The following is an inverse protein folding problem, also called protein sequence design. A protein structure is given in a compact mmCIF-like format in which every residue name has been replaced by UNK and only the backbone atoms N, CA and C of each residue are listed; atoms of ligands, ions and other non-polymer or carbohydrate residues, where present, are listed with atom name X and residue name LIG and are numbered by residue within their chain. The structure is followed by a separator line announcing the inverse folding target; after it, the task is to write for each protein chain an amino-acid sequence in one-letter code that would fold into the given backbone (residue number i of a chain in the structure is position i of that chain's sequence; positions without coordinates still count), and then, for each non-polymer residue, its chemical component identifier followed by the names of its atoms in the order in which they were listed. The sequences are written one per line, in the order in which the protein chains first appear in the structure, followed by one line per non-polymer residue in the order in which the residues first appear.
data_IF_818027940914
#
_entry.id   IF_818027940914
#
_cell.length_a   1.000
_cell.length_b   1.000
_cell.length_c   1.000
_cell.angle_alpha   90.00
_cell.angle_beta   90.00
_cell.angle_gamma   90.00
#
_symmetry.space_group_name_H-M   'P 1'
#
loop_
_entity.id
_entity.type
_entity.pdbx_description
1 polymer ?
#
# COMPACT_ATOMS: atom_id res chain seq x y z
N UNK A 1 -10.69 -11.53 -12.72
CA UNK A 1 -11.05 -13.05 -13.15
C UNK A 1 -11.84 -14.04 -11.35
N UNK A 2 -12.36 -14.87 -11.97
CA UNK A 2 -12.95 -15.76 -11.00
C UNK A 2 -13.12 -17.27 -11.74
N UNK A 3 -12.37 -17.85 -10.63
CA UNK A 3 -11.83 -19.17 -10.98
C UNK A 3 -13.34 -20.39 -11.17
N UNK A 4 -13.29 -21.24 -11.83
CA UNK A 4 -14.35 -22.18 -11.97
C UNK A 4 -15.56 -22.40 -10.47
N UNK A 5 -14.41 -22.82 -9.16
CA UNK A 5 -14.81 -23.11 -7.88
C UNK A 5 -15.82 -21.89 -7.65
N UNK A 6 -15.47 -20.66 -8.06
CA UNK A 6 -15.70 -19.44 -7.26
C UNK A 6 -17.12 -19.18 -7.91
N UNK A 7 -17.33 -19.47 -9.53
CA UNK A 7 -18.58 -19.91 -10.41
C UNK A 7 -19.69 -20.10 -9.04
N UNK A 8 -19.06 -21.71 -9.55
CA UNK A 8 -19.76 -22.97 -8.47
C UNK A 8 -20.39 -22.26 -7.20
N UNK A 9 -19.71 -21.88 -6.52
CA UNK A 9 -19.69 -21.53 -5.22
C UNK A 9 -20.83 -20.32 -4.99
N UNK A 10 -20.78 -19.17 -6.78
CA UNK A 10 -21.70 -18.47 -6.66
C UNK A 10 -23.11 -18.84 -6.76
N UNK A 11 -22.83 -19.74 -7.78
CA UNK A 11 -24.32 -20.80 -8.50
C UNK A 11 -24.71 -21.59 -7.15
N UNK A 12 -24.23 -21.98 -6.20
CA UNK A 12 -25.19 -22.64 -5.07
C UNK A 12 -25.55 -21.69 -4.20
N UNK A 13 -25.25 -20.45 -3.79
CA UNK A 13 -26.17 -19.43 -3.46
C UNK A 13 -27.36 -19.35 -3.01
N UNK A 14 -27.88 -19.87 -1.21
CA UNK A 14 -28.87 -19.31 -1.09
C UNK A 14 -29.48 -17.91 -1.43
N UNK A 15 -29.24 -17.05 -1.16
CA UNK A 15 -29.00 -15.92 -0.94
C UNK A 15 -29.27 -15.02 -2.72
N UNK A 16 -30.04 -14.72 -3.24
CA UNK A 16 -30.01 -13.85 -4.22
C UNK A 16 -29.00 -12.70 -4.35
N UNK A 17 -28.25 -12.66 -5.14
CA UNK A 17 -27.68 -10.73 -4.98
C UNK A 17 -28.23 -10.25 -5.30
N UNK A 18 -28.66 -8.44 -4.77
CA UNK A 18 -29.61 -7.94 -4.91
C UNK A 18 -29.24 -6.73 -5.60
N UNK A 19 -27.68 -6.41 -5.61
CA UNK A 19 -27.17 -5.45 -6.46
C UNK A 19 -27.48 -5.59 -8.08
N UNK A 20 -27.86 -4.84 -8.67
CA UNK A 20 -27.92 -5.12 -10.31
C UNK A 20 -26.47 -5.15 -11.24
N UNK A 21 -25.41 -4.38 -10.96
CA UNK A 21 -24.32 -4.57 -11.10
C UNK A 21 -23.09 -5.63 -10.74
N UNK A 22 -23.77 -5.95 -9.73
CA UNK A 22 -22.91 -6.84 -8.72
C UNK A 22 -23.25 -8.52 -8.82
N UNK A 23 -24.08 -8.52 -9.78
CA UNK A 23 -25.07 -9.54 -10.06
C UNK A 23 -24.42 -10.67 -10.87
N UNK A 24 -23.44 -11.39 -10.13
CA UNK A 24 -22.88 -12.18 -11.08
C UNK A 24 -23.87 -13.28 -12.83
N UNK A 25 -24.80 -13.68 -11.60
CA UNK A 25 -25.90 -13.78 -12.89
C UNK A 25 -26.29 -13.66 -13.85
N UNK A 26 -26.05 -12.20 -13.95
CA UNK A 26 -26.20 -11.39 -15.47
C UNK A 26 -24.90 -11.38 -16.08
N UNK A 27 -23.63 -10.85 -15.12
CA UNK A 27 -22.65 -10.73 -16.34
C UNK A 27 -22.13 -12.14 -16.34
N UNK A 28 -22.35 -13.43 -16.22
CA UNK A 28 -21.82 -14.55 -15.96
C UNK A 28 -22.41 -14.96 -17.89
N UNK A 29 -23.63 -15.14 -18.44
CA UNK A 29 -23.96 -14.98 -20.10
C UNK A 29 -23.12 -14.16 -21.07
N UNK A 30 -22.73 -12.59 -20.21
CA UNK A 30 -22.60 -11.83 -21.88
C UNK A 30 -20.63 -12.09 -21.36
N UNK A 31 -20.19 -12.64 -20.84
CA UNK A 31 -18.70 -13.13 -20.44
C UNK A 31 -18.58 -14.30 -21.04
N UNK A 32 -19.71 -15.28 -21.14
CA UNK A 32 -19.59 -16.57 -22.05
C UNK A 32 -19.68 -16.06 -23.68
N UNK A 33 -20.49 -14.96 -24.09
CA UNK A 33 -21.07 -15.17 -25.48
C UNK A 33 -19.57 -14.09 -26.02
N UNK A 34 -18.86 -13.28 -24.96
CA UNK A 34 -17.76 -12.11 -25.67
C UNK A 34 -16.69 -13.55 -25.34
N UNK A 35 -15.82 -14.86 -24.68
CA UNK A 35 -15.23 -15.85 -24.91
C UNK A 35 -15.91 -16.63 -26.38
N UNK A 36 -17.07 -16.26 -26.71
CA UNK A 36 -17.32 -17.36 -27.91
C UNK A 36 -17.08 -16.31 -28.96
N UNK A 37 -16.77 -15.15 -28.93
CA UNK A 37 -16.12 -14.18 -29.82
C UNK A 37 -17.83 -13.51 -30.44
N UNK A 38 -18.63 -13.94 -29.45
CA UNK A 38 -20.12 -13.11 -29.96
C UNK A 38 -20.63 -11.90 -29.63
N UNK A 39 -21.02 -10.76 -29.95
CA UNK A 39 -21.13 -9.52 -29.53
C UNK A 39 -22.52 -9.43 -28.15
N UNK A 40 -22.31 -8.78 -27.36
CA UNK A 40 -23.05 -8.83 -26.34
C UNK A 40 -22.84 -7.88 -25.12
N UNK A 41 -23.99 -7.35 -24.44
CA UNK A 41 -24.22 -6.03 -23.69
C UNK A 41 -24.87 -6.39 -22.48
N UNK A 42 -24.48 -5.97 -21.22
CA UNK A 42 -24.98 -5.81 -19.84
C UNK A 42 -25.18 -4.22 -19.44
N UNK A 43 -23.76 -3.69 -19.27
CA UNK A 43 -23.72 -2.20 -18.69
C UNK A 43 -22.27 -1.99 -19.60
N UNK A 44 -22.07 -0.82 -19.98
CA UNK A 44 -20.92 -0.14 -20.30
C UNK A 44 -19.41 -0.26 -19.84
N UNK A 45 -18.84 -0.78 -19.43
CA UNK A 45 -17.80 -0.86 -18.64
C UNK A 45 -16.95 0.15 -18.75
N UNK A 46 -16.03 0.16 -17.24
CA UNK A 46 -15.00 2.04 -17.39
C UNK A 46 -13.88 1.63 -18.03
N UNK A 47 -14.05 1.98 -19.31
CA UNK A 47 -13.08 1.60 -20.12
C UNK A 47 -11.89 2.00 -20.01
N UNK A 48 -11.43 3.82 -19.79
CA UNK A 48 -10.62 4.28 -19.17
C UNK A 48 -9.93 3.60 -18.28
N UNK A 49 -10.54 3.14 -17.24
CA UNK A 49 -9.68 2.08 -16.05
C UNK A 49 -9.51 0.79 -16.52
N UNK A 50 -10.06 0.18 -17.40
CA UNK A 50 -9.42 -1.20 -18.18
C UNK A 50 -8.29 -0.47 -18.60
N UNK A 51 -7.94 0.27 -19.68
CA UNK A 51 -6.94 0.85 -20.58
C UNK A 51 -5.76 1.35 -19.35
N UNK A 52 -5.96 1.89 -18.23
CA UNK A 52 -5.12 2.23 -17.40
C UNK A 52 -4.30 0.93 -16.48
N UNK A 53 -5.37 0.08 -16.12
CA UNK A 53 -4.96 -1.00 -16.01
C UNK A 53 -3.95 -2.20 -16.65
N UNK A 54 -4.38 -2.00 -18.09
CA UNK A 54 -3.94 -2.66 -19.23
C UNK A 54 -1.95 -2.50 -18.65
N UNK A 55 -1.74 -0.79 -18.84
CA UNK A 55 -0.70 0.10 -18.66
C UNK A 55 -0.03 -0.19 -17.18
N UNK A 56 -0.63 -0.50 -16.14
CA UNK A 56 -0.05 -1.04 -14.75
C UNK A 56 0.58 -2.06 -15.31
N UNK A 57 -0.26 -3.24 -15.52
CA UNK A 57 -0.19 -4.79 -15.60
C UNK A 57 1.21 -4.86 -16.46
N UNK A 58 1.22 -4.33 -17.93
CA UNK A 58 2.40 -4.42 -18.85
C UNK A 58 3.41 -3.55 -18.23
N UNK A 59 3.74 -3.05 -16.88
CA UNK A 59 4.74 -2.37 -16.51
C UNK A 59 5.01 -3.32 -15.00
N UNK A 60 4.30 -4.47 -14.69
CA UNK A 60 4.35 -4.60 -13.74
C UNK A 60 5.48 -6.09 -14.27
N UNK A 61 4.88 -6.91 -15.68
CA UNK A 61 5.06 -7.74 -16.44
C UNK A 61 6.22 -7.51 -17.01
N UNK A 62 6.69 -6.38 -17.68
CA UNK A 62 8.03 -5.40 -18.19
C UNK A 62 9.13 -5.81 -16.95
N UNK A 63 8.81 -5.45 -15.71
CA UNK A 63 9.78 -5.43 -14.89
C UNK A 63 10.08 -6.91 -13.98
N UNK A 64 9.13 -7.86 -14.10
CA UNK A 64 8.67 -9.22 -13.88
C UNK A 64 8.40 -9.35 -12.27
N UNK A 65 7.82 -10.33 -12.03
CA UNK A 65 7.19 -10.34 -10.82
C UNK A 65 8.69 -10.67 -9.52
N UNK A 66 9.65 -11.51 -9.62
CA UNK A 66 10.51 -12.34 -8.94
C UNK A 66 11.41 -10.37 -8.63
N UNK A 67 12.19 -9.82 -9.96
CA UNK A 67 12.13 -8.56 -9.12
C UNK A 67 11.86 -7.87 -8.56
N UNK A 68 10.76 -7.14 -9.14
CA UNK A 68 9.66 -6.21 -8.17
C UNK A 68 9.28 -7.04 -6.74
N UNK A 69 9.33 -8.05 -6.21
CA UNK A 69 9.33 -8.73 -5.25
C UNK A 69 11.13 -7.78 -3.87
N UNK A 70 11.74 -8.50 -4.68
CA UNK A 70 13.07 -8.21 -4.34
C UNK A 70 13.16 -6.94 -3.95
N UNK A 71 12.93 -5.71 -5.09
CA UNK A 71 12.84 -4.53 -4.83
C UNK A 71 12.26 -3.35 -3.79
N UNK A 72 10.77 -4.09 -3.57
CA UNK A 72 10.04 -4.15 -2.71
C UNK A 72 10.49 -4.65 -1.34
N UNK A 73 11.18 -5.41 -0.62
CA UNK A 73 11.82 -6.51 0.12
C UNK A 73 12.90 -5.35 0.38
N UNK A 74 13.58 -5.00 -0.44
CA UNK A 74 14.67 -4.21 -0.37
C UNK A 74 14.20 -3.04 0.20
N UNK A 75 13.91 -1.79 -0.57
CA UNK A 75 12.87 -0.09 -0.05
C UNK A 75 12.19 -0.43 1.63
N UNK A 76 11.37 -1.96 1.57
CA UNK A 76 10.83 -2.05 2.89
C UNK A 76 11.88 -2.05 4.12
N UNK A 77 12.80 -3.01 3.77
CA UNK A 77 13.78 -3.08 4.69
C UNK A 77 14.60 -1.54 4.90
N UNK A 78 14.77 -0.99 3.93
CA UNK A 78 15.38 0.51 4.10
C UNK A 78 14.52 1.19 5.25
N UNK A 79 13.76 1.21 4.20
CA UNK A 79 12.67 2.48 5.18
C UNK A 79 12.62 1.58 6.46
N UNK A 80 12.36 0.16 6.99
CA UNK A 80 12.27 0.26 8.32
C UNK A 80 12.93 0.21 9.25
N UNK A 81 15.01 0.21 8.39
CA UNK A 81 15.95 0.49 9.48
C UNK A 81 16.13 1.81 9.55
N UNK A 82 15.56 3.10 8.77
CA UNK A 82 15.13 4.31 9.01
C UNK A 82 14.36 4.93 10.06
N UNK A 83 13.28 4.24 10.15
CA UNK A 83 12.27 4.54 11.16
C UNK A 83 12.72 3.73 12.69
N UNK A 84 13.43 2.61 12.62
CA UNK A 84 14.02 2.22 14.18
C UNK A 84 14.90 3.01 13.95
N UNK A 85 16.29 3.73 13.36
CA UNK A 85 17.01 4.78 13.55
C UNK A 85 16.70 5.72 14.64
N UNK A 86 15.62 6.11 14.06
CA UNK A 86 14.75 7.28 14.84
C UNK A 86 13.83 7.44 16.22
N UNK A 87 14.18 6.07 16.74
CA UNK A 87 13.25 6.11 17.51
C UNK A 87 11.61 5.23 17.99
N UNK A 88 11.53 4.99 16.46
CA UNK A 88 10.13 5.03 16.03
C UNK A 88 9.67 3.40 16.26
N UNK A 89 8.87 3.25 17.55
CA UNK A 89 8.23 1.67 17.78
C UNK A 89 7.06 1.36 16.28
N UNK A 90 7.74 0.24 15.73
CA UNK A 90 6.81 -0.22 14.79
C UNK A 90 5.74 -0.95 15.31
N UNK A 91 4.81 -1.11 14.78
CA UNK A 91 3.70 -1.78 14.97
C UNK A 91 3.46 -3.41 15.04
N UNK A 92 4.10 -4.15 14.26
CA UNK A 92 4.14 -5.44 13.74
C UNK A 92 5.07 -5.92 15.02
N UNK A 93 4.54 -6.91 15.56
CA UNK A 93 5.21 -7.49 16.85
C UNK A 93 7.01 -8.39 16.54
N UNK A 94 6.92 -8.66 15.07
CA UNK A 94 8.27 -9.69 14.65
C UNK A 94 8.05 -9.31 12.95
N UNK A 95 9.16 -9.96 12.43
CA UNK A 95 9.63 -9.94 11.04
C UNK A 95 9.05 -10.84 10.07
N UNK A 96 8.37 -11.28 10.42
CA UNK A 96 7.32 -12.69 9.71
C UNK A 96 5.78 -11.14 9.54
N UNK A 97 5.90 -11.08 10.49
CA UNK A 97 4.27 -9.87 10.32
C UNK A 97 4.02 -8.29 9.77
N UNK A 98 5.92 -8.41 8.95
CA UNK A 98 6.11 -6.68 8.31
C UNK A 98 5.63 -7.00 7.06
N UNK A 99 4.83 -5.94 6.37
CA UNK A 99 5.13 -5.73 4.93
C UNK A 99 5.49 -5.23 4.32
N UNK A 100 6.47 -5.72 2.88
CA UNK A 100 7.00 -5.06 1.98
C UNK A 100 6.70 -3.71 1.25
N UNK A 101 5.23 -3.83 1.23
CA UNK A 101 4.96 -2.29 1.25
C UNK A 101 4.22 -1.28 1.65
N UNK A 102 4.02 -1.45 3.55
CA UNK A 102 3.53 -0.60 4.13
C UNK A 102 4.06 -0.60 5.80
N UNK A 103 4.91 0.18 6.12
CA UNK A 103 5.49 0.39 7.64
C UNK A 103 4.32 1.44 8.07
N UNK A 104 4.32 0.87 9.70
CA UNK A 104 3.24 1.16 10.31
C UNK A 104 3.87 1.52 11.95
N UNK A 105 3.91 2.89 12.49
CA UNK A 105 4.38 2.82 13.54
C UNK A 105 3.78 3.53 14.86
N UNK A 106 3.81 3.43 15.91
CA UNK A 106 3.33 3.98 16.89
C UNK A 106 3.98 5.67 16.99
N UNK A 107 2.81 6.59 17.20
CA UNK A 107 3.12 7.55 17.62
C UNK A 107 4.39 7.72 18.73
N UNK A 108 4.82 8.57 18.81
CA UNK A 108 5.97 8.59 19.71
C UNK A 108 5.14 9.12 21.09
N UNK A 109 5.46 9.00 22.20
CA UNK A 109 5.14 9.33 23.47
C UNK A 109 5.13 10.81 23.67
N UNK A 110 4.16 11.55 23.66
CA UNK A 110 3.80 13.21 23.84
C UNK A 110 3.87 14.09 22.56
N UNK A 111 3.73 12.73 22.12
CA UNK A 111 3.85 13.95 20.46
C UNK A 111 1.91 13.36 19.82
N UNK A 112 1.65 14.71 19.43
CA UNK A 112 0.36 14.69 18.56
C UNK A 112 0.17 14.28 17.43
N UNK A 113 -0.83 12.71 16.91
CA UNK A 113 -0.75 12.43 16.20
C UNK A 113 -0.92 13.35 14.63
N UNK A 114 -2.21 14.10 14.81
CA UNK A 114 -2.60 15.13 13.70
C UNK A 114 -1.97 16.20 13.83
N UNK A 115 -0.91 16.69 14.51
CA UNK A 115 0.18 17.87 14.26
C UNK A 115 1.38 16.85 14.05
N UNK A 116 1.69 15.80 14.02
CA UNK A 116 2.78 14.85 13.23
C UNK A 116 2.55 14.68 11.88
N UNK A 117 1.53 14.39 11.23
CA UNK A 117 0.71 14.08 10.54
C UNK A 117 0.90 15.35 9.39
N UNK A 118 0.55 16.56 10.06
CA UNK A 118 0.15 17.86 9.33
C UNK A 118 1.66 18.21 9.03
N UNK A 119 2.62 18.05 10.03
CA UNK A 119 3.88 18.19 9.71
C UNK A 119 4.57 17.45 8.77
N UNK A 120 4.40 16.18 8.53
CA UNK A 120 4.97 15.65 7.65
C UNK A 120 4.67 16.03 6.53
N UNK A 121 3.21 16.85 6.01
CA UNK A 121 2.32 17.13 5.14
C UNK A 121 2.90 18.09 4.44
N UNK A 122 3.57 19.10 5.44
CA UNK A 122 4.10 20.15 5.20
C UNK A 122 5.42 20.31 4.45
N UNK A 123 6.24 19.32 5.03
CA UNK A 123 7.22 18.74 4.14
C UNK A 123 7.37 17.55 2.94
N UNK A 124 6.08 17.77 2.15
CA UNK A 124 5.75 17.56 1.20
C UNK A 124 5.29 15.91 1.03
N UNK A 125 5.14 15.39 2.12
CA UNK A 125 5.01 13.92 2.20
C UNK A 125 3.45 13.23 2.66
N UNK A 126 2.52 12.96 2.10
CA UNK A 126 1.22 12.79 2.65
C UNK A 126 1.54 11.13 3.25
N UNK A 127 1.21 11.16 4.57
CA UNK A 127 0.95 9.87 5.56
C UNK A 127 -0.38 9.21 6.07
N UNK A 128 -0.63 8.22 5.95
CA UNK A 128 -2.36 7.89 6.75
C UNK A 128 -1.90 7.93 8.65
N UNK A 129 -3.48 8.06 9.10
CA UNK A 129 -3.17 8.05 10.51
C UNK A 129 -4.21 6.00 10.36
N UNK A 130 -3.95 5.76 11.69
CA UNK A 130 -4.40 4.07 11.93
C UNK A 130 -5.55 4.13 11.07
N UNK A 131 -6.11 2.63 10.98
CA UNK A 131 -7.57 1.86 10.65
C UNK A 131 -7.74 1.19 12.12
N UNK A 132 -7.19 0.59 12.44
CA UNK A 132 -8.00 -0.67 13.85
C UNK A 132 -8.84 0.35 14.56
N UNK A 133 -9.97 -0.01 14.83
CA UNK A 133 -11.14 0.85 15.44
C UNK A 133 -10.60 0.73 17.39
N UNK A 134 -9.92 0.25 17.93
CA UNK A 134 -9.28 -0.21 19.38
C UNK A 134 -7.63 1.50 19.63
N UNK A 135 -7.30 1.55 18.68
CA UNK A 135 -6.20 1.77 18.52
C UNK A 135 -5.52 2.96 16.94
N UNK A 136 -6.91 3.04 16.15
CA UNK A 136 -6.26 4.33 14.82
C UNK A 136 -5.60 4.94 15.94
N UNK A 137 -5.75 5.79 16.51
CA UNK A 137 -5.25 7.28 17.40
C UNK A 137 -3.77 7.07 18.01
N UNK A 138 -3.41 5.94 17.85
CA UNK A 138 -2.25 5.40 18.42
C UNK A 138 -1.31 5.72 17.68
N UNK A 139 -1.14 4.88 16.30
CA UNK A 139 -0.34 4.81 14.89
C UNK A 139 -0.48 5.49 13.75
N UNK A 140 0.03 5.64 12.96
CA UNK A 140 0.44 6.37 11.83
C UNK A 140 0.94 4.82 10.42
N UNK A 141 0.73 5.57 9.05
CA UNK A 141 1.14 4.42 8.32
C UNK A 141 1.88 5.19 7.26
N UNK A 142 2.64 4.38 6.57
CA UNK A 142 3.66 4.88 5.39
C UNK A 142 4.18 4.27 4.16
N UNK A 143 2.84 3.86 3.38
CA UNK A 143 2.62 3.06 2.24
C UNK A 143 4.31 3.27 1.40
N UNK A 144 4.91 2.30 1.49
CA UNK A 144 5.82 2.45 0.00
C UNK A 144 5.82 1.44 -1.31
N UNK A 145 4.83 1.15 -1.76
CA UNK A 145 4.60 0.50 -2.85
C UNK A 145 4.56 0.63 -4.33
N UNK A 146 3.83 -0.14 -5.57
CA UNK A 146 4.26 0.04 -6.64
C UNK A 146 5.49 0.64 -7.05
N UNK A 147 5.59 1.60 -8.06
CA UNK A 147 6.64 2.06 -9.04
C UNK A 147 7.48 2.72 -8.11
N UNK A 148 7.61 3.26 -6.65
CA UNK A 148 8.73 3.58 -5.78
C UNK A 148 10.30 3.13 -6.38
N UNK A 149 11.74 4.05 -5.68
CA UNK A 149 12.54 4.10 -5.86
C UNK A 149 13.07 4.21 -4.38
N UNK A 150 14.70 4.25 -4.28
CA UNK A 150 15.40 4.80 -3.69
C UNK A 150 15.35 6.08 -2.71
N UNK A 151 15.30 6.52 -3.84
CA UNK A 151 14.82 8.55 -3.70
C UNK A 151 13.55 9.19 -2.67
N UNK A 152 12.33 8.12 -3.30
CA UNK A 152 11.14 8.13 -2.59
C UNK A 152 11.23 7.70 -0.80
N UNK A 153 11.88 6.91 -0.55
CA UNK A 153 11.78 6.24 0.55
C UNK A 153 12.83 7.33 1.31
N UNK A 154 14.15 7.91 0.77
CA UNK A 154 15.20 8.73 1.66
C UNK A 154 14.43 9.69 1.59
N UNK A 155 13.52 10.67 0.41
CA UNK A 155 12.72 11.44 1.04
C UNK A 155 11.57 11.97 1.92
N UNK A 156 10.67 10.22 1.69
CA UNK A 156 10.10 9.92 2.80
C UNK A 156 10.52 10.22 4.25
N UNK A 157 11.84 9.32 4.39
CA UNK A 157 12.38 9.82 5.65
C UNK A 157 12.64 11.05 6.15
N UNK A 158 13.51 11.81 5.49
CA UNK A 158 13.77 13.42 5.63
C UNK A 158 12.49 13.85 5.83
N UNK A 159 11.17 14.12 5.10
CA UNK A 159 10.35 14.25 5.80
C UNK A 159 9.68 14.24 6.89
N UNK A 160 9.59 12.75 7.40
CA UNK A 160 9.47 12.15 8.70
C UNK A 160 10.05 12.31 9.74
N UNK A 161 11.52 13.16 9.75
CA UNK A 161 12.26 13.29 10.91
C UNK A 161 12.28 15.30 10.91
N UNK A 162 12.05 15.79 9.36
CA UNK A 162 11.35 16.93 10.09
C UNK A 162 9.86 17.28 11.03
N UNK A 163 9.29 15.97 9.92
CA UNK A 163 8.18 16.49 10.99
C UNK A 163 8.19 15.70 12.52
N UNK A 164 9.09 15.12 12.58
CA UNK A 164 9.20 14.88 14.21
C UNK A 164 10.33 15.34 14.87
N UNK A 165 10.83 16.31 14.39
CA UNK A 165 11.43 17.11 15.28
C UNK A 165 10.96 18.70 15.19
N UNK A 166 10.13 19.21 14.32
CA UNK A 166 9.10 20.02 15.09
C UNK A 166 7.86 19.73 15.86
N UNK A 167 7.52 17.72 16.16
CA UNK A 167 6.44 17.91 17.36
C UNK A 167 7.49 17.33 18.28
N UNK A 168 8.67 18.24 18.37
CA UNK A 168 9.52 17.81 19.79
C UNK A 168 10.24 16.31 20.39
N UNK A 169 9.83 15.45 19.25
CA UNK A 169 10.41 14.46 19.54
C UNK A 169 12.11 13.98 19.42
N UNK A 170 13.02 13.30 20.49
CA UNK A 170 14.39 13.60 20.63
C UNK A 170 14.84 12.30 19.54
N UNK A 171 15.72 12.41 18.63
CA UNK A 171 16.56 11.81 17.52
C UNK A 171 17.69 12.39 17.12
N UNK A 172 19.01 11.71 16.60
CA UNK A 172 19.79 12.67 15.60
C UNK A 172 19.41 12.64 14.86
N UNK A 173 19.59 14.23 14.11
CA UNK A 173 18.87 14.34 12.55
C UNK A 173 20.01 14.07 11.58
N UNK A 174 19.02 12.95 10.96
CA UNK A 174 19.82 12.47 9.48
C UNK A 174 20.19 11.12 9.70
N UNK A 175 19.62 10.17 11.04
CA UNK A 175 19.86 8.81 11.14
C UNK A 175 19.20 8.09 10.58
N UNK A 176 17.79 8.43 10.57
CA UNK A 176 16.64 7.47 9.41
C UNK A 176 17.33 7.45 8.08
N UNK A 177 17.63 9.01 7.63
CA UNK A 177 18.26 8.55 5.94
C UNK A 177 19.48 7.86 6.18
N UNK A 178 20.46 8.31 6.93
CA UNK A 178 21.78 7.35 6.52
C UNK A 178 21.62 6.03 6.61
N UNK A 179 20.82 5.43 7.95
CA UNK A 179 20.79 3.86 8.14
C UNK A 179 19.73 3.21 6.96
N UNK A 180 18.78 4.31 6.45
CA UNK A 180 18.43 3.39 5.34
C UNK A 180 19.22 3.86 4.03
N UNK A 181 19.97 4.52 3.59
CA UNK A 181 21.34 4.36 2.57
C UNK A 181 22.03 3.05 2.52
N UNK A 182 22.41 2.93 4.22
CA UNK A 182 23.34 1.85 4.27
C UNK A 182 22.45 0.45 4.13
N UNK A 183 21.18 0.36 4.36
CA UNK A 183 20.47 -0.72 4.04
C UNK A 183 20.32 -0.76 1.97
N UNK A 184 19.99 -0.03 1.43
CA UNK A 184 20.10 0.18 0.12
C UNK A 184 21.65 -0.08 -0.61
N UNK A 185 22.59 -0.21 0.25
CA UNK A 185 23.67 -0.19 -0.52
C UNK A 185 24.32 -1.96 -0.28
N UNK A 186 23.22 -2.83 -0.05
CA UNK A 186 24.42 -4.39 0.84
C UNK A 186 23.31 -5.12 -0.30
#
# INVERSE_FOLDING_TARGET
MASPAAVDAFAARRVPVRSYYADWGKWLPIMQSYEARQPSYFGTPAVNLVVALGVSLGRILDEGLAPRFARHALLGGAFRAGVDAIGLRQLPLGEKARANTLTACYYPDGVSGPALLAAIGRAGVTVAGGLHSEIKDRYFRIGHMGAIRAAAILGTLGALETGLQEAGHRFELGAGVAAAQRALSR
#
